data_IF_279461811146
#
_entry.id   IF_279461811146
#
_cell.length_a   1.000
_cell.length_b   1.000
_cell.length_c   1.000
_cell.angle_alpha   90.00
_cell.angle_beta   90.00
_cell.angle_gamma   90.00
#
_symmetry.space_group_name_H-M   'P 1'
#
loop_
_entity.id
_entity.type
_entity.pdbx_description
1 polymer ?
#
# COMPACT_ATOMS: atom_id res chain seq x y z
N UNK A 1 8.32 16.44 -26.50
CA UNK A 1 8.35 14.80 -26.05
C UNK A 1 7.81 14.65 -25.08
N UNK A 2 7.06 13.94 -24.92
CA UNK A 2 6.30 13.39 -23.23
C UNK A 2 7.04 12.41 -22.43
N UNK A 3 7.59 13.05 -21.37
CA UNK A 3 7.79 11.95 -20.33
C UNK A 3 7.09 12.77 -18.85
N UNK A 4 5.90 12.42 -18.52
CA UNK A 4 5.59 12.51 -17.13
C UNK A 4 6.23 11.42 -16.09
N UNK A 5 7.24 11.13 -15.59
CA UNK A 5 7.95 10.65 -14.86
C UNK A 5 7.69 10.98 -13.64
N UNK A 6 6.58 10.77 -13.17
CA UNK A 6 6.05 11.26 -11.48
C UNK A 6 6.21 10.07 -10.67
N UNK A 7 7.91 10.22 -10.67
CA UNK A 7 8.55 9.46 -9.31
C UNK A 7 8.77 10.26 -8.18
N UNK A 8 7.53 10.49 -7.45
CA UNK A 8 7.23 10.48 -6.12
C UNK A 8 8.05 9.46 -5.40
N UNK A 9 8.95 9.22 -5.21
CA UNK A 9 9.14 8.38 -4.29
C UNK A 9 9.71 8.74 -2.42
N UNK A 10 8.51 9.39 -2.14
CA UNK A 10 8.72 10.18 -0.37
C UNK A 10 9.60 8.92 0.15
N UNK A 11 10.45 9.17 0.66
CA UNK A 11 11.29 7.91 1.40
C UNK A 11 10.66 8.17 2.81
N UNK A 12 9.62 8.05 3.60
CA UNK A 12 9.42 7.82 4.80
C UNK A 12 9.81 7.02 5.62
N UNK A 13 11.03 7.21 6.55
CA UNK A 13 11.70 6.21 7.47
C UNK A 13 12.08 6.99 8.83
N UNK A 14 12.17 6.07 10.06
CA UNK A 14 11.75 5.66 10.68
C UNK A 14 10.85 5.38 11.94
N UNK A 15 10.26 4.69 12.36
CA UNK A 15 10.15 4.01 13.66
C UNK A 15 8.69 4.79 14.35
N UNK A 16 7.40 4.18 13.96
CA UNK A 16 6.78 3.93 14.67
C UNK A 16 5.23 3.06 14.22
N UNK A 17 5.39 3.09 12.87
CA UNK A 17 3.97 2.38 12.33
C UNK A 17 3.84 1.13 12.77
N UNK A 18 2.16 0.81 12.93
CA UNK A 18 2.30 -0.59 13.33
C UNK A 18 2.17 -1.33 12.13
N UNK A 19 2.52 -2.97 12.24
CA UNK A 19 2.99 -3.34 11.47
C UNK A 19 1.29 -3.90 10.74
N UNK A 20 1.13 -4.42 9.70
CA UNK A 20 0.12 -4.50 9.01
C UNK A 20 0.38 -6.09 8.73
N UNK A 21 0.33 -7.23 9.05
CA UNK A 21 0.69 -8.48 8.55
C UNK A 21 -0.72 -9.80 8.32
N UNK A 22 -1.87 -9.12 8.76
CA UNK A 22 -2.85 -10.37 8.50
C UNK A 22 -3.79 -9.62 7.86
N UNK A 23 -4.94 -10.17 7.35
CA UNK A 23 -5.69 -9.84 6.22
C UNK A 23 -7.23 -9.24 6.97
N UNK A 24 -6.84 -9.69 8.37
CA UNK A 24 -7.85 -9.04 9.73
C UNK A 24 -7.52 -8.18 9.96
N UNK A 25 -6.42 -7.28 9.86
CA UNK A 25 -5.64 -6.14 10.17
C UNK A 25 -5.98 -5.10 9.39
N UNK A 26 -6.15 -5.31 7.92
CA UNK A 26 -6.73 -4.60 6.90
C UNK A 26 -7.84 -4.64 6.87
N UNK A 27 -8.86 -5.57 7.44
CA UNK A 27 -10.48 -5.13 7.10
C UNK A 27 -10.45 -4.51 8.58
N UNK A 28 -10.07 -4.51 9.57
CA UNK A 28 -10.53 -3.67 10.70
C UNK A 28 -9.85 -2.16 10.74
N UNK A 29 -8.75 -2.35 9.40
CA UNK A 29 -8.42 -0.71 9.78
C UNK A 29 -8.75 -0.37 8.13
N UNK A 30 -9.84 -0.52 7.06
CA UNK A 30 -10.36 0.12 6.14
C UNK A 30 -10.85 1.92 6.19
N UNK A 31 -10.66 2.24 5.26
CA UNK A 31 -10.90 3.70 5.08
C UNK A 31 -9.19 4.84 6.02
N UNK A 32 -8.56 3.59 6.07
CA UNK A 32 -7.24 4.28 7.13
C UNK A 32 -6.40 4.56 6.26
N UNK A 33 -5.22 5.61 5.96
CA UNK A 33 -4.25 5.30 5.62
C UNK A 33 -2.84 4.27 5.95
N UNK A 34 -2.41 3.90 4.72
CA UNK A 34 -1.63 2.41 4.97
C UNK A 34 -0.30 2.45 3.63
N UNK A 35 0.76 2.26 3.92
CA UNK A 35 2.00 2.15 3.62
C UNK A 35 2.19 0.68 3.07
N UNK A 36 2.16 0.14 1.92
CA UNK A 36 2.71 -1.22 1.65
C UNK A 36 3.75 -1.03 0.77
N UNK A 37 4.86 -2.37 1.22
CA UNK A 37 5.99 -2.71 0.62
C UNK A 37 5.22 -3.73 -0.18
N UNK A 38 5.95 -4.26 -1.48
CA UNK A 38 5.79 -5.13 -2.21
C UNK A 38 6.77 -5.96 -2.02
N UNK A 39 6.99 -7.23 -2.36
CA UNK A 39 8.08 -8.36 -2.24
C UNK A 39 8.74 -8.03 -3.60
N UNK A 40 8.11 -8.03 -4.96
CA UNK A 40 8.44 -7.80 -6.54
C UNK A 40 7.99 -6.43 -6.60
N UNK A 41 8.91 -5.36 -7.05
CA UNK A 41 8.47 -4.23 -7.96
C UNK A 41 7.35 -4.93 -8.94
N UNK A 42 6.13 -3.74 -8.66
CA UNK A 42 4.75 -3.75 -9.82
C UNK A 42 5.19 -2.34 -10.47
N UNK A 43 5.61 -2.51 -12.04
CA UNK A 43 6.24 -1.57 -12.65
C UNK A 43 7.49 -1.50 -12.03
N UNK A 44 7.69 -0.13 -11.57
CA UNK A 44 8.89 0.78 -10.94
C UNK A 44 8.63 1.13 -9.84
N UNK A 45 7.75 1.00 -8.88
CA UNK A 45 7.18 1.21 -7.48
C UNK A 45 7.16 -0.49 -6.51
N UNK A 46 7.78 -0.57 -5.66
CA UNK A 46 8.02 -0.99 -4.64
C UNK A 46 7.31 -1.12 -3.19
N UNK A 47 6.59 0.54 -3.32
CA UNK A 47 6.01 0.90 -2.19
C UNK A 47 4.94 1.72 -2.57
N UNK A 48 3.83 1.61 -1.43
CA UNK A 48 2.69 1.96 -2.23
C UNK A 48 1.58 2.91 -1.17
N UNK A 49 1.39 3.61 -1.03
CA UNK A 49 0.86 4.80 -0.03
C UNK A 49 -0.63 5.25 -0.06
N UNK A 50 -1.77 4.05 0.50
CA UNK A 50 -3.29 4.70 0.21
C UNK A 50 -3.95 4.50 1.37
N UNK A 51 -5.10 4.68 1.08
CA UNK A 51 -6.48 4.05 2.19
C UNK A 51 -6.41 2.85 1.63
N UNK A 52 -6.56 1.87 2.95
CA UNK A 52 -7.30 0.50 3.01
C UNK A 52 -8.86 0.87 2.12
N UNK A 53 -8.99 -0.11 0.94
CA UNK A 53 -10.44 -0.49 0.69
C UNK A 53 -10.73 -1.98 1.08
N UNK A 54 -11.57 -2.32 0.46
CA UNK A 54 -12.42 -3.60 0.84
C UNK A 54 -10.72 -4.65 0.82
N UNK A 55 -10.91 -5.73 1.34
CA UNK A 55 -9.89 -6.79 1.77
C UNK A 55 -10.59 -8.04 2.43
N UNK A 56 -10.14 -8.62 1.65
CA UNK A 56 -9.95 -10.63 1.20
C UNK A 56 -9.35 -11.34 1.89
N UNK A 57 -9.54 -12.36 2.00
CA UNK A 57 -8.59 -13.75 2.00
C UNK A 57 -7.28 -13.69 1.48
N UNK A 58 -7.23 -13.37 0.40
CA UNK A 58 -6.82 -13.54 -1.25
C UNK A 58 -5.68 -11.90 -1.19
N UNK A 59 -6.13 -10.45 -0.51
CA UNK A 59 -5.57 -9.51 -1.00
C UNK A 59 -6.39 -8.34 -0.14
N UNK A 60 -6.04 -7.32 -0.67
CA UNK A 60 -6.54 -5.73 -0.53
C UNK A 60 -6.91 -4.82 -1.50
N UNK A 61 -7.57 -4.15 -1.28
CA UNK A 61 -7.60 -2.83 -2.30
C UNK A 61 -6.79 -1.93 -1.63
N UNK A 62 -6.06 -1.00 -2.36
CA UNK A 62 -5.40 0.51 -1.99
C UNK A 62 -6.03 1.63 -2.77
N UNK A 63 -6.42 2.40 -2.35
CA UNK A 63 -7.21 3.67 -2.81
C UNK A 63 -5.86 4.74 -2.57
N UNK A 64 -5.03 5.39 -3.79
CA UNK A 64 -4.15 6.29 -3.72
C UNK A 64 -5.04 7.57 -3.54
N UNK A 65 -4.49 8.61 -3.84
CA UNK A 65 -4.92 10.06 -3.41
C UNK A 65 -5.23 10.27 -4.59
N UNK A 66 -4.80 10.10 -5.79
CA UNK A 66 -5.30 10.14 -7.18
C UNK A 66 -6.65 9.71 -7.11
N UNK A 67 -7.00 9.22 -6.48
CA UNK A 67 -8.72 8.61 -6.63
C UNK A 67 -8.29 7.53 -7.63
N UNK A 68 -7.36 6.55 -8.03
CA UNK A 68 -7.64 5.52 -8.77
C UNK A 68 -7.04 4.74 -7.26
N UNK A 69 -7.94 3.01 -7.65
CA UNK A 69 -7.82 1.72 -6.68
C UNK A 69 -6.71 0.72 -7.59
N UNK A 70 -5.86 0.56 -6.27
CA UNK A 70 -5.24 -0.86 -6.99
C UNK A 70 -4.94 -2.07 -6.00
N UNK A 71 -5.70 -3.15 -6.41
CA UNK A 71 -5.51 -4.65 -5.27
C UNK A 71 -4.48 -5.24 -5.53
N UNK A 72 -3.96 -5.27 -4.28
CA UNK A 72 -2.68 -6.03 -4.07
C UNK A 72 -2.99 -7.40 -3.31
N UNK A 73 -2.40 -8.09 -3.60
CA UNK A 73 -2.76 -9.80 -2.93
C UNK A 73 -1.86 -9.81 -1.74
N UNK A 74 -2.18 -10.55 -0.73
CA UNK A 74 -1.34 -10.61 0.43
C UNK A 74 0.56 -11.94 0.21
N UNK A 75 0.00 -12.51 -1.26
CA UNK A 75 1.37 -13.01 -1.41
C UNK A 75 2.71 -12.32 -1.98
N UNK A 76 1.85 -11.06 -2.53
CA UNK A 76 2.84 -9.46 -3.16
C UNK A 76 3.02 -9.15 -2.35
N UNK A 77 2.89 -9.00 -0.84
CA UNK A 77 2.82 -8.27 0.24
C UNK A 77 4.11 -8.07 1.37
N UNK A 78 5.40 -7.66 1.10
CA UNK A 78 6.13 -7.98 2.12
C UNK A 78 6.22 -7.60 3.24
N UNK A 79 5.57 -5.94 3.55
CA UNK A 79 5.40 -5.26 4.55
C UNK A 79 4.29 -4.44 4.50
N UNK A 80 3.55 -4.32 4.97
CA UNK A 80 2.43 -3.41 5.46
C UNK A 80 2.78 -2.61 6.62
N UNK A 81 1.84 -1.37 6.81
CA UNK A 81 2.07 -0.82 8.53
C UNK A 81 1.01 0.28 8.07
N UNK A 82 0.25 0.85 9.32
CA UNK A 82 -0.40 1.95 9.20
C UNK A 82 0.58 2.91 9.15
N UNK A 83 -0.09 4.41 7.83
CA UNK A 83 0.27 5.83 8.92
C UNK A 83 -0.94 6.60 8.83
N UNK A 84 -0.13 7.46 9.98
CA UNK A 84 -1.38 8.91 10.34
C UNK A 84 -0.89 9.41 8.95
#
# INVERSE_FOLDING_TARGET
MLIPHAFNLEVSSPGLERPLRNPADFKRFKGKKARVKVRHPIGDQKVFIGLIGDSDENGFELLFEDGTNNRFLMDQVRKARLTL
#
